data_IF_841907643374
#
_entry.id   IF_841907643374
#
_cell.length_a   1.000
_cell.length_b   1.000
_cell.length_c   1.000
_cell.angle_alpha   90.00
_cell.angle_beta   90.00
_cell.angle_gamma   90.00
#
_symmetry.space_group_name_H-M   'P 1'
#
loop_
_entity.id
_entity.type
_entity.pdbx_description
1 polymer ?
#
# COMPACT_ATOMS: atom_id res chain seq x y z
N UNK A 1 -4.16 8.89 9.45
CA UNK A 1 -2.83 8.15 8.94
C UNK A 1 -3.03 8.48 7.58
N UNK A 2 -1.61 9.92 7.18
CA UNK A 2 -2.17 10.21 5.63
C UNK A 2 -1.42 9.42 4.50
N UNK A 3 -2.40 8.75 3.78
CA UNK A 3 -1.41 8.46 2.77
C UNK A 3 -0.53 9.50 1.99
N UNK A 4 0.85 8.64 1.62
CA UNK A 4 1.93 9.80 1.70
C UNK A 4 2.43 10.06 0.46
N UNK A 5 2.42 9.69 -0.60
CA UNK A 5 3.16 9.88 -1.86
C UNK A 5 4.96 9.57 -2.03
N UNK A 6 5.14 8.36 -2.58
CA UNK A 6 6.75 8.51 -2.64
C UNK A 6 7.71 8.86 -1.70
N UNK A 7 7.60 8.74 -0.14
CA UNK A 7 8.40 9.27 0.77
C UNK A 7 9.92 8.26 0.82
N UNK A 8 10.91 9.07 0.47
CA UNK A 8 11.85 8.27 1.23
C UNK A 8 12.44 7.34 2.48
N UNK A 9 12.45 6.50 2.30
CA UNK A 9 12.87 5.70 3.87
C UNK A 9 11.62 5.66 4.86
N UNK A 10 10.29 5.28 4.12
CA UNK A 10 9.23 5.42 4.92
C UNK A 10 8.40 4.03 4.41
N UNK A 11 7.45 3.66 5.00
CA UNK A 11 6.42 2.85 5.29
C UNK A 11 5.72 3.45 4.19
N UNK A 12 5.38 2.62 3.07
CA UNK A 12 4.19 2.66 2.22
C UNK A 12 3.01 1.76 1.85
N UNK A 13 2.05 1.48 1.18
CA UNK A 13 1.01 1.22 1.37
C UNK A 13 1.08 -0.49 1.48
N UNK A 14 2.63 -1.26 1.26
CA UNK A 14 1.89 -2.75 1.04
C UNK A 14 3.87 -3.06 1.78
N UNK A 15 3.63 -4.48 2.54
CA UNK A 15 4.47 -4.97 3.51
C UNK A 15 4.84 -6.65 3.04
N UNK A 16 6.13 -6.67 2.25
CA UNK A 16 6.50 -7.87 1.57
C UNK A 16 7.76 -8.62 2.37
N UNK A 17 7.33 -9.27 3.86
CA UNK A 17 8.91 -9.07 4.18
C UNK A 17 9.83 -10.41 3.81
N UNK A 18 10.34 -9.90 2.86
CA UNK A 18 11.26 -11.00 1.92
C UNK A 18 12.68 -10.22 1.48
N UNK A 19 13.52 -10.90 1.10
CA UNK A 19 14.73 -10.35 0.86
C UNK A 19 15.41 -11.22 0.07
N UNK A 20 16.13 -11.12 -0.68
CA UNK A 20 16.68 -11.95 -2.10
C UNK A 20 18.49 -11.71 -1.56
N UNK A 21 19.16 -12.74 -0.85
CA UNK A 21 20.46 -12.36 -0.89
C UNK A 21 21.36 -13.36 -1.79
N UNK A 22 21.88 -12.54 -2.87
CA UNK A 22 22.99 -13.36 -3.75
C UNK A 22 24.45 -13.04 -3.49
N UNK A 23 24.85 -14.03 -4.00
CA UNK A 23 26.26 -14.14 -3.23
C UNK A 23 27.74 -14.73 -4.98
N UNK A 24 28.85 -14.34 -4.67
CA UNK A 24 29.67 -14.55 -6.21
C UNK A 24 30.19 -15.68 -5.56
N UNK A 25 30.67 -16.07 -6.91
CA UNK A 25 31.77 -17.31 -7.18
C UNK A 25 32.94 -17.01 -7.87
N UNK A 26 33.74 -17.42 -8.01
CA UNK A 26 35.00 -18.15 -9.17
C UNK A 26 34.74 -19.57 -9.35
N UNK A 27 34.11 -20.60 -10.66
CA UNK A 27 34.43 -21.56 -10.55
C UNK A 27 35.73 -21.58 -10.87
N UNK A 28 36.31 -22.54 -10.18
CA UNK A 28 37.75 -23.40 -10.73
C UNK A 28 37.78 -24.66 -10.81
N UNK A 29 38.33 -24.93 -11.24
CA UNK A 29 38.29 -27.01 -12.10
C UNK A 29 37.79 -27.84 -10.90
N UNK A 30 37.83 -27.74 -9.65
CA UNK A 30 37.39 -28.72 -8.87
C UNK A 30 36.29 -28.09 -7.81
N UNK A 31 35.96 -26.83 -7.70
CA UNK A 31 35.12 -26.21 -6.81
C UNK A 31 34.62 -24.91 -7.23
N UNK A 32 33.78 -24.41 -6.75
CA UNK A 32 33.24 -22.51 -6.99
C UNK A 32 33.57 -22.18 -5.38
N UNK A 33 34.72 -21.10 -5.83
CA UNK A 33 35.15 -20.35 -4.71
C UNK A 33 34.72 -19.23 -4.47
N UNK A 34 33.78 -18.44 -2.90
CA UNK A 34 32.79 -17.55 -2.58
C UNK A 34 34.17 -16.09 -2.97
N UNK A 35 33.74 -15.25 -3.35
CA UNK A 35 34.19 -13.58 -3.35
C UNK A 35 33.54 -13.11 -3.27
N UNK A 36 34.12 -12.53 -1.42
CA UNK A 36 33.53 -11.32 -1.12
C UNK A 36 33.63 -10.06 -1.95
N UNK A 37 32.54 -8.89 -1.42
CA UNK A 37 32.59 -7.43 -2.54
C UNK A 37 34.02 -6.67 -2.76
N UNK A 38 34.54 -7.31 -1.06
CA UNK A 38 36.14 -6.46 -0.63
C UNK A 38 36.99 -6.58 -1.69
N UNK A 39 36.78 -8.15 -2.38
CA UNK A 39 37.69 -9.11 -3.55
C UNK A 39 37.34 -9.43 -4.67
N UNK A 40 36.04 -8.45 -5.13
CA UNK A 40 35.45 -8.57 -6.51
C UNK A 40 36.25 -6.97 -7.49
N UNK A 41 36.76 -8.04 -8.48
CA UNK A 41 37.07 -6.90 -9.65
C UNK A 41 36.36 -6.45 -10.60
N UNK A 42 36.40 -4.70 -10.95
CA UNK A 42 35.47 -4.70 -12.02
C UNK A 42 36.07 -5.58 -13.37
N UNK A 43 35.19 -5.95 -14.21
CA UNK A 43 35.38 -7.04 -15.01
C UNK A 43 35.91 -8.84 -15.23
N UNK A 44 35.71 -8.71 -13.57
CA UNK A 44 35.86 -9.92 -13.18
C UNK A 44 34.50 -11.11 -13.89
N UNK A 45 34.92 -12.51 -14.46
CA UNK A 45 33.60 -13.34 -14.63
C UNK A 45 33.74 -14.02 -13.24
N UNK A 46 32.30 -13.79 -12.77
CA UNK A 46 31.51 -14.67 -11.97
C UNK A 46 30.27 -15.43 -11.77
N UNK A 47 30.34 -16.57 -11.52
CA UNK A 47 29.26 -17.24 -11.09
C UNK A 47 28.35 -16.87 -9.60
N UNK A 48 27.00 -16.10 -9.78
CA UNK A 48 25.96 -16.10 -9.50
C UNK A 48 25.48 -17.05 -8.52
N UNK A 49 24.88 -17.12 -6.87
CA UNK A 49 24.19 -17.66 -6.29
C UNK A 49 23.12 -17.33 -5.37
N UNK A 50 22.05 -17.51 -5.43
CA UNK A 50 21.01 -16.59 -4.65
C UNK A 50 19.77 -17.39 -3.72
N UNK A 51 19.71 -17.56 -2.72
CA UNK A 51 18.96 -17.72 -1.75
C UNK A 51 18.04 -16.66 -1.50
N UNK A 52 16.81 -16.75 -1.01
CA UNK A 52 15.98 -15.96 -0.26
C UNK A 52 15.35 -16.65 1.04
N UNK A 53 14.72 -15.55 1.56
CA UNK A 53 14.31 -15.63 3.09
C UNK A 53 13.03 -14.52 3.29
N UNK A 54 12.20 -15.42 3.46
CA UNK A 54 11.07 -14.83 4.17
C UNK A 54 10.46 -14.97 5.09
N UNK A 55 9.92 -13.81 5.54
CA UNK A 55 9.45 -13.79 7.79
C UNK A 55 7.88 -13.89 7.56
N UNK A 56 7.34 -15.14 7.42
CA UNK A 56 5.82 -15.10 7.33
C UNK A 56 5.21 -13.88 8.67
N UNK A 57 4.86 -13.26 8.93
CA UNK A 57 4.30 -12.45 9.68
C UNK A 57 3.81 -10.97 9.68
N UNK A 58 2.44 -11.12 9.92
CA UNK A 58 1.46 -9.44 9.24
C UNK A 58 2.10 -9.13 10.33
N UNK A 59 1.88 -8.44 11.53
CA UNK A 59 2.47 -7.95 12.63
C UNK A 59 3.59 -7.14 11.92
N UNK A 60 3.21 -5.57 12.39
CA UNK A 60 4.08 -4.14 12.09
C UNK A 60 5.49 -5.01 12.99
N UNK A 61 6.53 -4.97 12.05
CA UNK A 61 7.78 -4.96 12.35
C UNK A 61 8.78 -3.94 11.69
N UNK A 62 10.50 -4.07 11.71
CA UNK A 62 10.95 -3.16 11.43
C UNK A 62 12.10 -4.12 11.02
N UNK A 63 13.30 -3.97 9.58
CA UNK A 63 14.53 -4.84 9.35
C UNK A 63 15.71 -4.50 9.23
N UNK A 64 16.24 -4.16 10.52
CA UNK A 64 17.88 -3.52 10.65
C UNK A 64 18.77 -4.42 9.81
N UNK A 65 19.22 -3.59 8.43
CA UNK A 65 20.40 -3.85 7.67
C UNK A 65 21.56 -3.47 8.59
N UNK A 66 22.46 -4.23 8.88
CA UNK A 66 23.99 -3.77 9.39
C UNK A 66 24.49 -4.31 8.48
N UNK A 67 26.53 -3.47 8.78
CA UNK A 67 26.95 -4.32 7.75
C UNK A 67 27.79 -5.63 8.17
N UNK A 68 27.18 -5.99 9.51
CA UNK A 68 27.65 -7.57 10.03
C UNK A 68 26.66 -8.20 9.62
N UNK A 69 25.20 -8.24 9.18
CA UNK A 69 24.22 -8.68 9.18
C UNK A 69 22.69 -7.89 9.39
N UNK A 70 21.82 -8.61 9.22
CA UNK A 70 20.36 -8.63 9.08
C UNK A 70 19.90 -9.13 10.62
N UNK A 71 19.04 -7.80 10.98
CA UNK A 71 17.83 -8.64 11.98
C UNK A 71 16.50 -7.81 12.39
N UNK A 72 15.86 -8.96 12.02
CA UNK A 72 14.04 -8.98 12.27
C UNK A 72 13.66 -8.42 13.61
N UNK A 73 13.00 -7.28 13.82
CA UNK A 73 12.12 -6.72 15.40
C UNK A 73 10.79 -6.46 15.10
N UNK A 74 10.04 -7.26 15.77
CA UNK A 74 8.35 -7.30 15.45
C UNK A 74 7.78 -6.92 16.69
N UNK A 75 6.53 -6.45 16.44
CA UNK A 75 5.61 -5.99 17.82
C UNK A 75 4.92 -7.70 18.08
N UNK A 76 4.91 -8.31 17.32
CA UNK A 76 3.76 -9.71 18.15
C UNK A 76 4.52 -10.81 16.64
N UNK A 77 3.01 -11.87 17.10
CA UNK A 77 3.16 -12.83 16.02
C UNK A 77 3.92 -14.25 16.73
N UNK A 78 4.20 -15.35 16.09
CA UNK A 78 5.13 -16.12 15.69
C UNK A 78 6.73 -15.40 14.82
N UNK A 79 8.07 -16.28 14.92
CA UNK A 79 8.73 -16.42 13.66
C UNK A 79 8.37 -17.50 13.41
N UNK A 80 7.92 -17.83 11.81
CA UNK A 80 7.83 -17.99 11.00
C UNK A 80 9.05 -18.05 9.78
N UNK A 81 10.19 -18.38 10.01
CA UNK A 81 11.05 -18.00 8.71
C UNK A 81 11.18 -19.29 7.78
N UNK A 82 11.05 -18.76 6.50
CA UNK A 82 10.77 -19.78 5.36
C UNK A 82 12.73 -19.54 4.50
N UNK A 83 13.43 -20.47 3.95
CA UNK A 83 14.76 -20.53 3.77
C UNK A 83 14.06 -20.93 2.16
N UNK A 84 15.09 -20.52 0.88
CA UNK A 84 14.85 -21.00 -0.08
C UNK A 84 15.86 -20.43 -1.15
N UNK A 85 16.24 -22.47 -1.36
CA UNK A 85 17.88 -22.29 -1.46
C UNK A 85 18.01 -21.73 -2.52
N UNK A 86 17.73 -21.26 -3.51
CA UNK A 86 17.63 -21.12 -5.23
C UNK A 86 18.21 -22.17 -5.96
N UNK A 87 19.10 -22.23 -6.75
CA UNK A 87 20.59 -21.38 -6.39
C UNK A 87 20.37 -20.13 -7.19
N UNK A 88 19.62 -20.07 -8.24
CA UNK A 88 19.30 -19.11 -8.64
C UNK A 88 18.32 -18.10 -8.17
N UNK A 89 18.27 -16.81 -8.98
CA UNK A 89 17.16 -15.54 -8.20
C UNK A 89 15.73 -16.46 -8.89
N UNK A 90 16.10 -16.69 -9.86
CA UNK A 90 14.38 -16.94 -11.14
C UNK A 90 14.07 -18.06 -9.82
N UNK A 91 14.83 -19.54 -9.49
CA UNK A 91 14.64 -20.34 -8.74
C UNK A 91 14.17 -20.44 -7.13
N UNK A 92 14.62 -19.44 -6.54
CA UNK A 92 14.24 -18.54 -5.38
C UNK A 92 13.35 -18.36 -5.16
N UNK A 93 12.87 -17.24 -6.41
CA UNK A 93 11.58 -17.33 -5.99
C UNK A 93 10.64 -17.64 -6.72
N UNK A 94 10.96 -19.02 -7.73
CA UNK A 94 9.43 -20.25 -7.77
C UNK A 94 9.41 -20.36 -6.68
N UNK A 95 10.43 -20.91 -5.80
CA UNK A 95 9.89 -21.73 -4.55
C UNK A 95 9.29 -21.10 -3.96
N UNK A 96 9.85 -19.79 -3.92
CA UNK A 96 8.83 -18.53 -2.85
C UNK A 96 7.41 -18.39 -3.33
N UNK A 97 6.93 -18.34 -4.44
CA UNK A 97 5.80 -18.65 -5.03
C UNK A 97 5.15 -19.99 -5.06
N UNK A 98 5.33 -20.83 -5.31
CA UNK A 98 4.86 -22.33 -5.27
C UNK A 98 4.45 -22.92 -3.75
N UNK A 99 5.08 -22.50 -2.86
CA UNK A 99 5.39 -23.02 -1.95
C UNK A 99 4.58 -21.81 -0.70
N UNK A 100 4.55 -21.03 -0.83
CA UNK A 100 4.48 -19.65 0.17
C UNK A 100 3.16 -18.70 0.02
N UNK A 101 3.12 -18.06 -0.85
CA UNK A 101 2.12 -16.80 -1.24
C UNK A 101 1.53 -16.97 -2.55
N UNK A 102 1.40 -18.42 -3.16
CA UNK A 102 0.63 -18.33 -4.60
C UNK A 102 1.32 -17.82 -5.73
N UNK A 103 0.94 -18.42 -6.85
CA UNK A 103 1.39 -18.23 -7.92
C UNK A 103 0.94 -16.83 -8.07
N UNK A 104 1.39 -15.75 -9.01
CA UNK A 104 1.33 -15.18 -10.01
C UNK A 104 -0.19 -14.77 -10.74
N UNK A 105 -1.99 -14.37 -10.26
CA UNK A 105 -2.87 -14.41 -11.11
C UNK A 105 -2.69 -14.31 -12.66
N UNK A 106 -3.32 -14.84 -13.52
CA UNK A 106 -3.45 -14.66 -14.80
C UNK A 106 -4.34 -13.49 -15.41
N UNK A 107 -3.54 -12.48 -16.01
CA UNK A 107 -4.25 -11.42 -16.52
C UNK A 107 -4.73 -11.25 -18.04
N UNK A 108 -6.27 -10.84 -18.14
CA UNK A 108 -6.93 -10.49 -18.80
C UNK A 108 -6.08 -10.22 -20.05
N UNK A 109 -5.95 -10.14 -21.38
CA UNK A 109 -5.08 -9.65 -22.54
C UNK A 109 -5.31 -8.34 -22.87
N UNK A 110 -6.32 -8.02 -22.72
CA UNK A 110 -6.90 -6.60 -22.99
C UNK A 110 -5.96 -5.50 -21.54
N UNK A 111 -5.65 -5.81 -20.75
CA UNK A 111 -4.86 -5.29 -19.34
C UNK A 111 -3.98 -4.73 -19.92
N UNK A 112 -2.95 -5.45 -20.60
CA UNK A 112 -1.86 -4.90 -21.66
C UNK A 112 -2.21 -3.77 -22.22
N UNK A 113 -2.94 -3.12 -22.54
CA UNK A 113 -3.11 -2.64 -23.81
C UNK A 113 -3.29 -0.87 -22.90
N UNK A 114 -2.86 0.28 -23.79
CA UNK A 114 -3.13 1.53 -22.80
C UNK A 114 -4.50 1.72 -21.95
N UNK A 115 -4.03 2.21 -20.34
CA UNK A 115 -5.23 2.46 -19.77
C UNK A 115 -5.16 4.18 -19.66
N UNK A 116 -6.78 4.65 -19.45
CA UNK A 116 -6.69 6.21 -19.17
C UNK A 116 -7.17 6.37 -18.00
N UNK A 117 -6.63 7.08 -16.67
CA UNK A 117 -7.64 7.58 -15.51
C UNK A 117 -7.47 8.97 -15.52
N UNK A 118 -8.32 9.67 -14.48
CA UNK A 118 -7.92 10.84 -13.89
C UNK A 118 -9.00 11.35 -13.06
N UNK A 119 -8.88 11.68 -11.69
CA UNK A 119 -9.66 12.31 -10.81
C UNK A 119 -10.00 13.88 -11.17
N UNK A 120 -11.39 13.55 -11.26
CA UNK A 120 -12.01 15.02 -11.77
C UNK A 120 -12.39 15.06 -13.50
N UNK A 121 -13.14 13.72 -13.63
CA UNK A 121 -14.01 13.38 -14.63
C UNK A 121 -15.49 13.65 -14.07
N UNK A 122 -15.58 15.38 -14.34
CA UNK A 122 -16.73 15.61 -13.55
C UNK A 122 -18.22 15.24 -13.83
N UNK A 123 -18.03 15.01 -15.21
CA UNK A 123 -19.28 14.22 -15.70
C UNK A 123 -19.00 13.52 -17.10
N UNK A 124 -19.97 12.82 -17.50
CA UNK A 124 -20.09 11.54 -19.11
C UNK A 124 -19.51 12.76 -20.33
N UNK A 125 -19.89 13.94 -20.48
CA UNK A 125 -19.45 14.42 -21.59
C UNK A 125 -17.63 14.84 -21.36
N UNK A 126 -17.32 15.15 -20.18
CA UNK A 126 -15.34 15.31 -19.84
C UNK A 126 -14.90 13.32 -20.48
N UNK A 127 -15.79 12.71 -20.25
CA UNK A 127 -15.08 11.24 -20.36
C UNK A 127 -15.22 10.69 -22.04
N UNK A 128 -16.52 11.29 -22.63
CA UNK A 128 -16.57 11.04 -24.57
C UNK A 128 -15.19 12.49 -25.14
N UNK A 129 -15.41 13.49 -24.38
CA UNK A 129 -13.99 14.27 -25.06
C UNK A 129 -12.70 13.75 -24.88
N UNK A 130 -12.68 12.85 -23.93
CA UNK A 130 -11.53 12.37 -23.88
C UNK A 130 -11.21 10.89 -24.94
N UNK A 131 -12.40 10.39 -24.82
CA UNK A 131 -12.25 8.93 -25.69
C UNK A 131 -12.33 9.96 -27.26
N UNK A 132 -12.94 10.49 -28.02
CA UNK A 132 -13.08 11.24 -29.11
C UNK A 132 -11.80 12.39 -29.05
N UNK A 133 -10.63 12.37 -28.21
CA UNK A 133 -9.76 12.74 -28.28
C UNK A 133 -8.90 11.54 -29.00
N UNK A 134 -8.26 10.53 -28.49
CA UNK A 134 -7.70 9.25 -28.46
C UNK A 134 -8.15 9.01 -30.09
N UNK A 135 -9.24 8.53 -30.13
CA UNK A 135 -9.80 8.24 -31.54
C UNK A 135 -9.41 9.34 -32.79
N UNK A 136 -9.55 10.22 -32.13
CA UNK A 136 -9.00 11.59 -33.37
C UNK A 136 -7.30 11.48 -33.73
N UNK A 137 -6.69 11.54 -32.14
CA UNK A 137 -5.43 11.45 -32.97
C UNK A 137 -4.75 10.12 -33.00
N UNK A 138 -5.43 9.33 -32.90
CA UNK A 138 -5.39 7.57 -33.62
C UNK A 138 -4.09 7.02 -32.41
N UNK A 139 -4.60 7.56 -31.53
CA UNK A 139 -3.87 6.99 -30.20
C UNK A 139 -4.60 5.66 -29.17
N UNK A 140 -3.97 4.45 -29.76
CA UNK A 140 -4.92 3.10 -28.97
C UNK A 140 -5.02 3.29 -27.67
N UNK A 141 -6.75 3.02 -27.11
CA UNK A 141 -6.62 3.77 -25.62
C UNK A 141 -7.66 2.22 -25.87
N UNK A 142 -7.26 1.36 -24.65
CA UNK A 142 -7.86 -0.35 -24.27
C UNK A 142 -9.03 0.00 -23.09
N UNK A 143 -8.18 0.56 -22.50
CA UNK A 143 -9.59 1.16 -20.90
C UNK A 143 -9.64 2.28 -20.32
N UNK A 144 -10.91 2.85 -19.83
CA UNK A 144 -10.34 4.14 -19.75
C UNK A 144 -11.61 3.79 -18.05
N UNK A 145 -11.00 4.57 -17.59
CA UNK A 145 -10.93 4.22 -16.01
C UNK A 145 -11.36 5.76 -15.58
N UNK A 146 -12.54 5.71 -14.24
CA UNK A 146 -13.06 7.20 -13.61
C UNK A 146 -12.76 6.64 -12.01
N UNK A 147 -12.30 7.56 -11.32
CA UNK A 147 -12.38 8.02 -9.87
C UNK A 147 -13.61 7.84 -9.31
N UNK A 148 -13.67 8.58 -8.09
CA UNK A 148 -14.67 8.14 -7.50
C UNK A 148 -16.06 9.46 -7.53
N UNK A 149 -15.41 10.36 -8.92
CA UNK A 149 -16.82 10.87 -9.07
C UNK A 149 -17.76 10.42 -9.64
N UNK A 150 -18.07 9.25 -9.62
CA UNK A 150 -19.60 8.51 -9.88
C UNK A 150 -20.51 7.99 -8.92
N UNK A 151 -19.82 8.22 -7.76
CA UNK A 151 -20.47 7.14 -6.60
C UNK A 151 -21.58 7.65 -5.62
N UNK A 152 -22.89 7.20 -5.05
CA UNK A 152 -23.54 7.12 -4.41
C UNK A 152 -23.85 6.31 -3.26
N UNK A 153 -23.63 7.07 -2.44
CA UNK A 153 -23.73 6.01 -0.66
C UNK A 153 -24.76 5.47 -0.07
N UNK A 154 -23.98 4.14 0.81
CA UNK A 154 -24.23 3.01 0.93
C UNK A 154 -25.08 2.44 1.62
N UNK A 155 -25.19 1.00 1.86
CA UNK A 155 -26.83 0.12 2.74
C UNK A 155 -26.08 -0.69 3.47
N UNK A 156 -24.38 -0.67 3.66
CA UNK A 156 -24.01 -2.12 4.90
C UNK A 156 -24.38 -2.32 6.06
N UNK A 157 -24.60 -1.22 6.94
CA UNK A 157 -25.17 -1.51 8.61
C UNK A 157 -25.93 -2.48 8.77
N UNK A 158 -27.20 -3.23 7.90
CA UNK A 158 -28.15 -3.88 7.78
C UNK A 158 -27.18 -5.58 8.14
N UNK A 159 -26.35 -5.70 7.65
CA UNK A 159 -25.51 -7.12 7.59
C UNK A 159 -24.24 -6.95 8.49
N UNK A 160 -24.25 -6.50 9.49
CA UNK A 160 -23.00 -6.02 10.79
C UNK A 160 -21.73 -6.14 9.60
N UNK A 161 -21.37 -5.78 8.40
CA UNK A 161 -20.60 -6.13 7.32
C UNK A 161 -18.89 -5.14 7.91
N UNK A 162 -19.05 -4.28 8.91
CA UNK A 162 -18.05 -3.32 9.43
C UNK A 162 -17.29 -3.39 10.67
N UNK A 163 -16.43 -2.93 10.27
CA UNK A 163 -15.52 -3.05 11.91
C UNK A 163 -16.52 -2.52 12.60
N UNK A 164 -15.72 -2.74 13.75
CA UNK A 164 -16.20 -2.34 15.68
C UNK A 164 -15.06 -1.72 16.46
N UNK A 165 -15.37 -0.99 17.10
CA UNK A 165 -14.77 -0.44 18.77
C UNK A 165 -14.70 -2.17 19.41
N UNK A 166 -13.81 -1.57 20.38
CA UNK A 166 -13.18 -2.33 21.10
C UNK A 166 -15.24 -2.44 22.39
N UNK A 167 -16.17 -1.38 22.40
CA UNK A 167 -17.49 -1.71 23.04
C UNK A 167 -18.19 -1.57 22.27
N UNK A 168 -17.96 -2.46 20.80
CA UNK A 168 -19.11 -2.59 20.26
C UNK A 168 -19.85 -1.60 19.31
N UNK A 169 -19.36 -0.57 19.68
CA UNK A 169 -19.77 0.10 18.23
C UNK A 169 -19.12 0.54 17.00
N UNK A 170 -19.49 0.87 16.04
CA UNK A 170 -18.73 1.20 14.51
C UNK A 170 -17.21 1.89 14.74
N UNK A 171 -16.55 1.25 13.85
CA UNK A 171 -15.43 1.54 14.22
C UNK A 171 -15.39 3.19 12.84
N UNK A 172 -15.47 4.53 13.18
CA UNK A 172 -16.08 5.57 12.32
C UNK A 172 -14.38 6.08 11.55
N UNK A 173 -14.10 6.16 10.82
CA UNK A 173 -13.00 7.11 10.21
C UNK A 173 -13.25 8.43 9.56
N UNK A 174 -12.66 8.86 8.46
CA UNK A 174 -13.00 9.88 7.78
C UNK A 174 -11.97 9.60 6.53
N UNK A 175 -12.75 9.76 5.67
CA UNK A 175 -12.48 9.24 3.74
C UNK A 175 -13.01 10.27 3.29
N UNK A 176 -12.89 10.66 1.51
CA UNK A 176 -13.25 11.08 0.46
C UNK A 176 -15.19 11.52 0.64
N UNK A 177 -15.70 10.95 1.03
CA UNK A 177 -17.34 11.25 1.60
C UNK A 177 -17.50 11.72 3.05
N UNK A 178 -16.78 12.03 3.46
CA UNK A 178 -16.51 12.04 5.02
C UNK A 178 -16.72 11.10 6.15
N UNK A 179 -17.67 11.06 6.94
CA UNK A 179 -17.35 10.02 8.03
C UNK A 179 -17.75 8.71 7.12
N UNK A 180 -17.15 7.35 7.24
CA UNK A 180 -17.48 6.00 7.01
C UNK A 180 -16.98 5.32 8.05
N UNK A 181 -17.42 4.03 7.52
CA UNK A 181 -16.97 2.88 8.33
C UNK A 181 -16.58 1.86 7.23
N UNK A 182 -15.86 0.70 7.51
CA UNK A 182 -14.65 0.29 7.03
C UNK A 182 -15.17 -1.24 6.94
N UNK A 183 -14.84 -1.72 5.71
CA UNK A 183 -15.42 -3.24 5.93
C UNK A 183 -14.59 -4.65 6.69
N UNK A 184 -15.22 -5.23 7.47
CA UNK A 184 -14.53 -6.24 8.05
C UNK A 184 -14.39 -7.41 7.25
N UNK A 185 -12.99 -7.56 6.45
CA UNK A 185 -12.64 -8.40 5.62
C UNK A 185 -12.44 -10.38 6.03
N UNK A 186 -12.37 -9.99 7.75
CA UNK A 186 -12.08 -11.30 8.23
C UNK A 186 -14.19 -11.31 9.33
N UNK A 187 -14.76 -10.71 8.68
CA UNK A 187 -16.33 -11.57 9.51
C UNK A 187 -16.41 -11.88 8.35
N UNK A 188 -17.65 -12.42 8.76
CA UNK A 188 -18.09 -13.66 8.36
C UNK A 188 -19.72 -13.06 7.00
N UNK A 189 -19.84 -11.59 7.12
CA UNK A 189 -20.94 -11.28 5.85
C UNK A 189 -20.10 -10.46 5.24
N UNK A 190 -19.24 -10.09 5.32
CA UNK A 190 -18.81 -8.78 4.30
C UNK A 190 -18.11 -9.12 3.24
N UNK A 191 -17.96 -10.48 3.06
CA UNK A 191 -17.40 -11.09 1.78
C UNK A 191 -19.09 -10.99 0.16
N UNK A 192 -19.74 -11.65 1.10
CA UNK A 192 -21.38 -11.87 0.73
C UNK A 192 -22.02 -10.33 0.41
N UNK A 193 -21.52 -9.57 1.11
CA UNK A 193 -22.65 -8.08 1.49
C UNK A 193 -21.81 -7.44 0.16
N UNK A 194 -20.16 -7.70 0.14
CA UNK A 194 -19.71 -7.12 -1.24
C UNK A 194 -19.92 -7.50 -2.30
N UNK A 195 -19.78 -8.55 -2.39
CA UNK A 195 -20.28 -9.73 -3.56
C UNK A 195 -22.00 -8.89 -4.32
N UNK A 196 -22.67 -8.48 -3.42
CA UNK A 196 -23.87 -8.04 -3.80
C UNK A 196 -24.11 -6.58 -3.90
N UNK A 197 -23.22 -6.29 -3.56
CA UNK A 197 -23.32 -4.86 -3.88
C UNK A 197 -22.32 -4.39 -5.28
N UNK A 198 -21.36 -5.19 -5.43
CA UNK A 198 -20.81 -5.59 -6.87
C UNK A 198 -21.46 -5.92 -7.86
N UNK A 199 -22.89 -6.72 -7.87
CA UNK A 199 -23.39 -7.11 -8.51
C UNK A 199 -24.92 -6.50 -8.97
N UNK A 200 -25.23 -5.17 -7.67
CA UNK A 200 -26.33 -4.71 -7.91
C UNK A 200 -25.34 -3.68 -8.52
N UNK A 201 -24.28 -2.97 -8.71
CA UNK A 201 -23.73 -1.92 -9.08
C UNK A 201 -23.59 -2.11 -10.50
N UNK A 202 -22.84 -3.40 -10.81
CA UNK A 202 -22.80 -4.32 -12.66
C UNK A 202 -24.30 -3.99 -12.96
N UNK A 203 -25.43 -4.65 -12.41
CA UNK A 203 -26.83 -4.05 -12.82
C UNK A 203 -27.09 -3.39 -13.48
N UNK A 204 -26.54 -1.91 -12.83
CA UNK A 204 -26.74 -0.58 -13.01
C UNK A 204 -25.85 -0.10 -14.18
N UNK A 205 -24.43 -0.51 -14.51
CA UNK A 205 -23.36 0.02 -14.82
C UNK A 205 -22.01 -1.12 -15.08
N UNK A 206 -22.00 -1.72 -16.11
CA UNK A 206 -21.09 -2.61 -16.74
C UNK A 206 -20.07 -1.83 -16.51
N UNK A 207 -19.21 -2.78 -15.88
CA UNK A 207 -17.39 -2.62 -15.96
C UNK A 207 -16.74 -3.80 -15.94
N UNK A 208 -15.87 -4.11 -16.33
CA UNK A 208 -14.67 -5.09 -16.77
C UNK A 208 -13.76 -5.31 -15.41
N UNK A 209 -13.34 -4.08 -14.39
CA UNK A 209 -12.74 -4.20 -13.63
C UNK A 209 -13.03 -3.73 -12.40
N UNK A 210 -12.27 -3.51 -11.40
CA UNK A 210 -12.40 -2.78 -9.92
C UNK A 210 -10.80 -2.33 -9.51
N UNK A 211 -10.80 -1.25 -9.25
CA UNK A 211 -10.14 -0.51 -8.66
C UNK A 211 -10.10 -0.25 -7.20
N UNK A 212 -9.54 -0.94 -6.27
CA UNK A 212 -9.04 -0.96 -5.21
C UNK A 212 -8.06 0.36 -4.80
N UNK A 213 -8.63 1.23 -3.94
CA UNK A 213 -7.86 2.15 -3.37
C UNK A 213 -8.21 2.38 -1.71
N UNK A 214 -7.44 2.82 -0.98
CA UNK A 214 -7.32 3.44 0.36
C UNK A 214 -7.14 2.20 1.34
N UNK A 215 -6.68 1.26 0.78
CA UNK A 215 -6.81 0.03 1.30
C UNK A 215 -5.78 -0.48 1.95
N UNK A 216 -5.00 0.59 2.91
CA UNK A 216 -4.65 0.11 4.18
C UNK A 216 -4.50 -0.65 5.05
N UNK A 217 -6.16 0.24 6.21
CA UNK A 217 -6.80 1.19 5.59
C UNK A 217 -6.61 2.22 5.95
N UNK A 218 -6.82 3.61 4.82
CA UNK A 218 -6.68 5.05 5.01
C UNK A 218 -7.65 6.05 5.52
N UNK A 219 -7.29 6.80 6.43
CA UNK A 219 -8.32 7.42 7.25
C UNK A 219 -7.58 8.75 7.62
N UNK A 220 -8.48 10.08 7.75
CA UNK A 220 -7.93 10.93 7.93
C UNK A 220 -8.50 11.63 9.51
N UNK A 221 -8.40 10.57 10.29
CA UNK A 221 -8.60 10.59 11.64
C UNK A 221 -7.46 9.89 12.37
N UNK A 222 -7.42 10.09 13.15
CA UNK A 222 -6.21 9.54 14.27
C UNK A 222 -6.85 8.34 14.74
N UNK A 223 -6.86 6.95 14.24
CA UNK A 223 -8.10 6.30 15.18
C UNK A 223 -9.58 6.46 14.73
N UNK A 224 -10.31 5.75 15.98
CA UNK A 224 -11.82 5.82 15.11
C UNK A 224 -12.13 7.63 15.92
N UNK A 225 -12.96 8.31 14.81
CA UNK A 225 -13.50 9.70 14.87
C UNK A 225 -14.53 9.31 16.10
N UNK A 226 -14.70 8.38 16.21
CA UNK A 226 -16.01 8.05 16.73
C UNK A 226 -16.23 8.09 18.25
N UNK A 227 -14.44 7.92 19.14
CA UNK A 227 -14.19 7.58 20.13
C UNK A 227 -13.30 9.37 20.99
N UNK A 228 -12.83 9.00 22.13
CA UNK A 228 -12.82 10.24 22.87
C UNK A 228 -12.08 11.04 22.82
N UNK A 229 -11.36 11.19 21.47
CA UNK A 229 -9.77 11.51 21.25
C UNK A 229 -9.87 12.60 20.19
N UNK A 230 -11.12 13.47 20.42
CA UNK A 230 -12.01 14.33 19.63
C UNK A 230 -10.25 16.02 19.03
N UNK A 231 -9.71 16.14 20.28
CA UNK A 231 -8.67 16.91 20.56
C UNK A 231 -7.63 16.82 18.94
N UNK A 232 -6.98 15.19 18.47
CA UNK A 232 -6.42 15.00 17.44
C UNK A 232 -7.09 14.83 16.12
N UNK A 233 -8.29 14.61 16.32
CA UNK A 233 -9.49 14.79 14.83
C UNK A 233 -9.81 15.86 14.66
N UNK A 234 -9.71 15.80 13.15
CA UNK A 234 -10.40 17.29 12.70
C UNK A 234 -11.58 17.45 13.29
N UNK A 235 -11.51 18.79 14.37
CA UNK A 235 -12.64 18.83 14.80
C UNK A 235 -14.08 19.58 13.78
N UNK A 236 -14.67 18.25 13.47
CA UNK A 236 -16.23 18.47 12.74
C UNK A 236 -17.34 18.17 13.96
N UNK A 237 -18.12 19.13 14.11
CA UNK A 237 -18.60 19.20 15.33
C UNK A 237 -19.92 18.51 15.57
N UNK A 238 -20.27 18.41 16.94
CA UNK A 238 -21.57 17.14 17.71
C UNK A 238 -21.94 16.17 16.55
N UNK A 239 -21.80 14.96 16.82
CA UNK A 239 -22.44 13.76 15.80
C UNK A 239 -23.81 14.16 15.85
N UNK A 240 -24.68 14.84 16.50
CA UNK A 240 -26.00 15.30 16.48
C UNK A 240 -26.43 16.27 15.44
N UNK A 241 -25.76 17.01 14.84
CA UNK A 241 -25.58 18.07 13.63
C UNK A 241 -24.69 17.99 12.33
N UNK A 242 -25.42 17.85 11.37
CA UNK A 242 -24.83 17.91 9.74
C UNK A 242 -24.31 17.06 9.23
N UNK A 243 -25.52 15.65 8.71
CA UNK A 243 -25.42 15.21 7.50
C UNK A 243 -26.01 16.52 6.25
N UNK A 244 -24.94 17.46 6.49
CA UNK A 244 -24.86 18.12 5.37
C UNK A 244 -23.41 18.10 4.43
N UNK A 245 -23.73 18.36 2.87
CA UNK A 245 -22.74 18.15 1.89
C UNK A 245 -21.79 19.59 1.66
N UNK A 246 -21.98 20.07 2.68
CA UNK A 246 -20.96 21.21 2.67
C UNK A 246 -19.59 21.17 3.24
N UNK A 247 -19.67 20.13 4.58
CA UNK A 247 -18.55 20.01 5.73
C UNK A 247 -17.65 18.84 5.06
N UNK A 248 -18.26 18.00 3.97
CA UNK A 248 -17.21 17.09 3.61
C UNK A 248 -15.90 18.23 2.45
N UNK A 249 -16.20 19.09 1.82
CA UNK A 249 -15.61 19.71 1.62
C UNK A 249 -14.33 20.83 2.04
N UNK A 250 -14.93 21.05 3.27
CA UNK A 250 -14.22 22.35 4.26
C UNK A 250 -13.08 20.78 5.03
N UNK A 251 -13.07 19.53 4.88
CA UNK A 251 -12.46 18.53 5.87
C UNK A 251 -11.25 17.84 4.33
N UNK A 252 -11.71 18.06 3.04
CA UNK A 252 -10.83 18.25 2.10
C UNK A 252 -10.14 19.00 1.37
N UNK A 253 -10.64 20.52 1.55
CA UNK A 253 -9.81 21.55 1.53
C UNK A 253 -8.45 21.79 2.61
N UNK A 254 -8.75 21.38 4.07
CA UNK A 254 -7.77 21.26 5.21
C UNK A 254 -7.26 20.62 4.60
N UNK A 255 -7.48 19.08 4.02
CA UNK A 255 -6.00 18.09 3.99
C UNK A 255 -5.68 17.96 2.68
N UNK A 256 -5.86 19.01 1.98
CA UNK A 256 -4.67 19.58 0.84
C UNK A 256 -4.25 20.36 0.88
N UNK A 257 -4.45 21.65 1.69
CA UNK A 257 -3.59 22.36 2.56
C UNK A 257 -2.25 22.30 3.04
N UNK A 258 -2.42 21.09 3.85
CA UNK A 258 -1.74 20.43 4.55
C UNK A 258 -0.45 19.47 3.47
N UNK A 259 -1.15 19.17 2.64
CA UNK A 259 -0.59 18.60 1.74
C UNK A 259 0.29 19.35 0.86
N UNK A 260 -0.09 20.32 0.31
CA UNK A 260 0.37 21.47 -0.27
C UNK A 260 1.80 22.22 0.51
N UNK A 261 1.64 22.14 1.52
CA UNK A 261 3.12 22.98 2.39
C UNK A 261 4.47 22.51 2.44
N UNK A 262 4.57 20.88 1.50
CA UNK A 262 6.00 20.17 1.06
C UNK A 262 6.52 21.34 0.41
N UNK A 263 7.38 22.23 0.62
CA UNK A 263 8.42 22.78 -0.21
C UNK A 263 9.26 21.95 -1.02
N UNK A 264 9.94 22.21 -2.32
CA UNK A 264 10.49 21.73 -3.04
C UNK A 264 12.22 21.98 -2.49
N UNK A 265 13.10 20.66 -2.10
CA UNK A 265 14.46 20.94 -1.91
C UNK A 265 15.29 20.04 -2.97
N UNK A 266 15.71 21.07 -4.02
CA UNK A 266 16.77 20.83 -5.09
C UNK A 266 18.22 20.56 -4.46
N UNK A 267 18.63 19.11 -4.40
CA UNK A 267 20.18 18.92 -4.61
C UNK A 267 20.31 17.49 -5.03
N UNK A 268 21.57 17.65 -5.71
CA UNK A 268 22.59 16.11 -6.22
C UNK A 268 23.82 16.12 -5.37
N UNK A 269 23.82 15.12 -4.84
CA UNK A 269 24.91 13.97 -4.70
C UNK A 269 25.42 13.63 -3.23
N UNK A 270 25.35 11.98 -3.14
CA UNK A 270 26.61 11.75 -2.23
C UNK A 270 25.92 10.95 -0.70
N UNK A 271 26.01 9.74 -0.60
CA UNK A 271 25.50 9.17 0.49
C UNK A 271 26.56 8.65 1.87
N UNK A 272 25.93 8.68 2.88
CA UNK A 272 26.71 8.77 4.09
C UNK A 272 25.43 8.54 5.71
N UNK A 273 25.93 7.28 6.01
CA UNK A 273 24.73 6.86 6.99
C UNK A 273 25.14 7.39 8.84
N UNK A 274 24.07 7.86 9.49
CA UNK A 274 24.30 8.21 10.71
C UNK A 274 23.64 7.10 11.77
N UNK A 275 24.66 6.84 12.88
CA UNK A 275 24.60 6.60 14.52
C UNK A 275 22.85 6.89 15.70
N UNK A 276 22.07 5.50 15.88
CA UNK A 276 21.57 6.02 16.82
C UNK A 276 21.74 6.88 17.91
N UNK A 277 20.70 7.64 18.92
CA UNK A 277 20.91 8.15 19.95
C UNK A 277 19.83 7.79 20.97
N UNK A 278 20.56 7.46 21.72
CA UNK A 278 20.54 6.02 23.38
C UNK A 278 19.25 7.09 24.20
N UNK A 279 18.09 6.44 23.99
CA UNK A 279 17.06 7.14 25.15
C UNK A 279 15.85 7.33 25.06
N UNK A 280 15.49 7.34 23.53
CA UNK A 280 14.36 7.82 23.06
C UNK A 280 13.77 6.46 22.12
N UNK A 281 12.43 6.09 23.37
CA UNK A 281 11.32 5.22 22.76
C UNK A 281 10.06 5.89 23.20
N UNK A 282 9.33 7.09 22.38
CA UNK A 282 8.27 7.25 22.47
C UNK A 282 7.06 6.33 22.07
N UNK A 283 5.69 6.20 22.29
CA UNK A 283 5.26 5.17 21.61
C UNK A 283 3.55 5.95 20.91
N UNK A 284 4.01 6.99 21.20
CA UNK A 284 2.56 8.00 21.08
C UNK A 284 2.24 8.60 19.82
N UNK A 285 3.77 7.94 19.18
CA UNK A 285 3.56 8.56 17.55
C UNK A 285 4.13 7.43 17.16
N UNK A 286 3.27 7.08 15.77
CA UNK A 286 3.90 5.55 15.11
C UNK A 286 4.64 5.35 14.28
N UNK A 287 5.42 4.13 14.58
CA UNK A 287 6.95 4.54 14.20
C UNK A 287 7.01 3.99 12.63
N UNK A 288 6.71 5.06 11.82
CA UNK A 288 6.80 5.15 10.64
C UNK A 288 7.49 6.36 10.15
N UNK A 289 8.93 6.86 10.60
CA UNK A 289 9.74 7.68 10.05
C UNK A 289 11.19 6.48 10.46
N UNK A 290 11.52 6.53 9.75
CA UNK A 290 12.75 6.40 9.06
C UNK A 290 13.26 8.03 9.42
N UNK A 291 14.20 8.13 10.04
CA UNK A 291 14.70 9.47 10.54
C UNK A 291 16.11 9.67 9.52
N UNK A 292 16.37 9.73 8.55
CA UNK A 292 17.15 9.97 7.72
C UNK A 292 17.93 11.03 8.41
N UNK A 293 18.94 11.11 8.77
CA UNK A 293 20.49 12.06 8.78
C UNK A 293 21.40 10.80 8.28
#
# INVERSE_FOLDING_TARGET
>A
NGDNANTVDRNIYGKHPVYYNTRYYTDGNNASTYVPWSQATLGGSYTSKTHAVHYRNAHAHEILLKPEGLAWRTLGGNIGLYLYAGPSMEKATQQYQSSTIGLPSMMQYWIFGYLQCRWGYNNWSAVEDVLANFEKFRIPLETQWNDIDWMYQLRGNDVGAFLLNPNGSEYIGAVWPGYTVFPDWLGSNTNDWWIKELTLSYQKVKFDGLWIDMSEVSSFCVGSCGSTNLTQNPVVGSISDQMNVTDAASASAYAVSIAATAAPLSSTTSYLRTTPTPGARNINYSPYAINNI
#
